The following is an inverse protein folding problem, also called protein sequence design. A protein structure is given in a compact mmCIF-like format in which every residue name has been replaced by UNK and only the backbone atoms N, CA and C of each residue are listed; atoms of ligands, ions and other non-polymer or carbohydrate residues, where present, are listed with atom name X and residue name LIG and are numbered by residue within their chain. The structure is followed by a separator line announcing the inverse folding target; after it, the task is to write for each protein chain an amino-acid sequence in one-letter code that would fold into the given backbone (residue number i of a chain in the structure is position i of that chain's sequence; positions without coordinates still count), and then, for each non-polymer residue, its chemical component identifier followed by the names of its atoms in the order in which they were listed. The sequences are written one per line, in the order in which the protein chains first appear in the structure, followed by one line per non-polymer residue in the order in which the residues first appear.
data_IF_666140393730
#
_entry.id   IF_666140393730
#
_cell.length_a   1.000
_cell.length_b   1.000
_cell.length_c   1.000
_cell.angle_alpha   90.00
_cell.angle_beta   90.00
_cell.angle_gamma   90.00
#
_symmetry.space_group_name_H-M   'P 1'
#
loop_
_entity.id
_entity.type
_entity.pdbx_description
1 polymer ?
#
# COMPACT_ATOMS: atom_id res chain seq x y z
N UNK A 1 -6.52 -57.75 48.37
CA UNK A 1 -6.50 -55.80 48.31
C UNK A 1 -6.34 -55.94 46.52
N UNK A 2 -7.18 -56.05 45.55
CA UNK A 2 -7.14 -55.84 44.47
C UNK A 2 -7.16 -54.20 43.77
N UNK A 3 -6.47 -53.68 43.60
CA UNK A 3 -6.26 -52.22 43.48
C UNK A 3 -7.02 -52.07 41.57
N UNK A 4 -8.48 -52.00 41.71
CA UNK A 4 -9.19 -51.08 40.42
C UNK A 4 -8.01 -50.16 39.65
N UNK A 5 -7.59 -49.89 38.95
CA UNK A 5 -6.79 -48.65 38.26
C UNK A 5 -8.10 -48.27 37.13
N UNK A 6 -8.43 -47.03 37.38
CA UNK A 6 -9.77 -46.40 36.07
C UNK A 6 -8.71 -45.36 35.80
N UNK A 7 -8.40 -45.70 34.58
CA UNK A 7 -7.77 -44.79 33.17
C UNK A 7 -9.32 -44.11 32.81
N UNK A 8 -8.90 -42.44 33.14
CA UNK A 8 -9.64 -42.26 32.40
C UNK A 8 -9.32 -41.64 31.01
N UNK A 9 -10.00 -42.36 30.41
CA UNK A 9 -10.29 -41.39 28.73
C UNK A 9 -10.05 -40.32 28.49
N UNK A 10 -9.15 -39.54 28.44
CA UNK A 10 -8.98 -38.50 28.20
C UNK A 10 -8.58 -37.80 26.74
N UNK A 11 -9.36 -38.61 25.77
CA UNK A 11 -9.53 -38.10 24.39
C UNK A 11 -10.79 -38.46 23.70
N UNK A 12 -12.46 -38.55 24.60
CA UNK A 12 -13.19 -38.20 23.53
C UNK A 12 -13.87 -37.01 23.49
N UNK A 13 -13.79 -36.67 22.07
CA UNK A 13 -14.30 -35.71 21.21
C UNK A 13 -15.72 -35.51 21.66
N UNK A 14 -16.30 -34.29 22.04
CA UNK A 14 -17.22 -34.01 22.31
C UNK A 14 -18.24 -34.45 21.25
N UNK A 15 -19.53 -34.87 21.30
CA UNK A 15 -20.45 -35.37 20.62
C UNK A 15 -20.79 -33.61 19.60
N UNK A 16 -20.72 -32.56 19.79
CA UNK A 16 -20.52 -31.45 19.37
C UNK A 16 -19.17 -31.54 18.60
N UNK A 17 -18.48 -31.74 19.25
CA UNK A 17 -17.30 -31.69 18.02
C UNK A 17 -17.02 -32.80 17.06
N UNK A 18 -17.62 -33.70 17.15
CA UNK A 18 -18.01 -34.97 16.57
C UNK A 18 -18.85 -34.61 15.49
N UNK A 19 -20.19 -33.95 15.39
CA UNK A 19 -21.17 -33.50 14.63
C UNK A 19 -20.65 -32.46 13.43
N UNK A 20 -19.93 -31.36 14.31
CA UNK A 20 -19.24 -30.25 13.80
C UNK A 20 -17.70 -30.61 12.86
N UNK A 21 -17.31 -31.53 13.42
CA UNK A 21 -16.01 -32.30 12.63
C UNK A 21 -16.88 -33.03 11.14
N UNK A 22 -17.44 -33.47 11.23
CA UNK A 22 -18.55 -34.51 10.01
C UNK A 22 -19.14 -32.88 8.99
N UNK A 23 -19.53 -31.89 9.92
CA UNK A 23 -20.06 -31.12 9.02
C UNK A 23 -18.79 -30.11 7.94
N UNK A 24 -17.66 -30.23 9.01
CA UNK A 24 -16.77 -29.55 7.64
C UNK A 24 -16.19 -30.79 6.92
N UNK A 25 -16.31 -31.81 7.57
CA UNK A 25 -15.69 -32.77 6.51
C UNK A 25 -16.72 -32.88 5.14
N UNK A 26 -17.64 -32.72 5.30
CA UNK A 26 -18.69 -32.23 3.98
C UNK A 26 -18.46 -30.88 3.59
N UNK A 27 -18.41 -30.48 3.59
CA UNK A 27 -18.37 -28.96 3.42
C UNK A 27 -16.74 -28.66 2.95
N UNK A 28 -15.63 -29.03 3.82
CA UNK A 28 -14.71 -29.04 3.32
C UNK A 28 -13.68 -29.17 2.11
N UNK A 29 -13.98 -30.77 1.36
CA UNK A 29 -13.53 -30.85 -0.15
C UNK A 29 -11.95 -31.57 0.51
N UNK A 30 -11.26 -31.43 1.20
CA UNK A 30 -10.25 -31.72 1.93
C UNK A 30 -9.23 -30.34 0.38
N UNK A 31 -9.73 -29.46 0.44
CA UNK A 31 -8.67 -28.29 -0.22
C UNK A 31 -7.77 -27.79 0.83
N UNK A 32 -6.73 -28.38 -0.18
CA UNK A 32 -5.56 -27.24 0.34
C UNK A 32 -5.12 -26.11 -0.46
N UNK A 33 -5.15 -25.42 0.55
CA UNK A 33 -5.28 -23.58 0.08
C UNK A 33 -3.42 -23.36 0.60
N UNK A 34 -2.87 -23.04 -0.58
CA UNK A 34 -1.61 -22.69 -0.40
C UNK A 34 -1.22 -20.81 0.22
N UNK A 35 -0.88 -20.44 1.32
CA UNK A 35 -0.49 -19.19 1.91
C UNK A 35 0.81 -18.91 1.36
N UNK A 36 1.02 -17.60 1.08
CA UNK A 36 2.50 -16.73 1.26
C UNK A 36 2.83 -15.83 1.63
N UNK A 37 3.91 -16.27 2.57
CA UNK A 37 4.17 -14.69 3.66
C UNK A 37 4.68 -13.61 2.78
N UNK A 38 4.02 -12.42 2.70
CA UNK A 38 4.59 -11.00 2.15
C UNK A 38 5.03 -10.39 3.10
N UNK A 39 6.66 -9.47 2.98
CA UNK A 39 6.58 -8.63 4.27
C UNK A 39 6.40 -6.83 3.29
N UNK A 40 5.95 -6.37 4.35
CA UNK A 40 5.54 -4.48 3.72
C UNK A 40 7.15 -4.49 3.83
N UNK A 41 7.30 -3.63 2.39
CA UNK A 41 8.17 -2.66 1.98
C UNK A 41 7.98 -1.43 1.35
N UNK A 42 7.91 -0.57 2.10
CA UNK A 42 7.75 0.90 1.76
C UNK A 42 8.66 1.52 0.79
N UNK A 43 8.85 1.72 -0.47
CA UNK A 43 9.86 2.39 -1.16
C UNK A 43 9.79 3.84 -1.01
N UNK A 44 10.67 4.31 -1.06
CA UNK A 44 10.87 5.78 -1.01
C UNK A 44 10.91 6.37 -1.89
N UNK A 45 10.00 6.19 -3.01
CA UNK A 45 9.98 6.48 -4.25
C UNK A 45 8.52 7.30 -4.69
N UNK A 46 7.57 6.60 -3.70
CA UNK A 46 6.20 7.66 -4.06
C UNK A 46 5.64 7.26 -3.06
N UNK A 47 6.27 6.96 -1.78
CA UNK A 47 5.82 6.01 -0.75
C UNK A 47 4.64 4.64 -0.52
N UNK A 48 4.21 4.12 -1.68
CA UNK A 48 3.76 3.37 -1.51
C UNK A 48 4.17 1.99 -1.09
N UNK A 49 3.29 1.00 -0.18
CA UNK A 49 3.62 0.12 0.30
C UNK A 49 3.14 -1.08 -0.87
N UNK A 50 4.39 -1.79 -0.96
CA UNK A 50 4.60 -2.69 -1.46
C UNK A 50 4.72 -3.96 -0.48
N UNK A 51 4.03 -5.43 -1.11
CA UNK A 51 4.26 -6.46 -0.07
C UNK A 51 4.85 -7.55 -1.01
N UNK A 52 6.26 -8.07 -0.56
CA UNK A 52 7.22 -8.47 -1.23
C UNK A 52 7.44 -9.97 -0.44
N UNK A 53 7.23 -10.69 -1.48
CA UNK A 53 7.30 -12.32 -1.24
C UNK A 53 8.36 -12.16 -0.22
N UNK A 54 9.10 -12.48 1.19
CA UNK A 54 10.02 -12.46 2.00
C UNK A 54 10.00 -13.52 3.09
N UNK A 55 8.99 -14.78 2.68
CA UNK A 55 9.04 -15.96 3.96
C UNK A 55 8.39 -17.39 3.26
N UNK A 56 7.57 -17.80 4.38
CA UNK A 56 7.47 -19.23 4.26
C UNK A 56 5.76 -18.92 3.30
N UNK A 57 6.36 -20.38 2.96
CA UNK A 57 4.96 -20.56 2.24
C UNK A 57 4.63 -22.16 3.07
N UNK A 58 3.11 -21.95 3.49
CA UNK A 58 2.11 -22.46 4.73
C UNK A 58 1.12 -23.41 3.20
N UNK A 59 0.77 -24.73 3.98
CA UNK A 59 -0.55 -25.47 3.18
C UNK A 59 -1.21 -26.13 3.96
N UNK A 60 -2.09 -25.62 3.84
CA UNK A 60 -3.60 -25.26 5.14
C UNK A 60 -4.77 -26.27 4.83
N UNK A 61 -5.13 -26.92 4.97
CA UNK A 61 -5.92 -27.92 4.55
C UNK A 61 -7.33 -26.76 5.39
N UNK A 62 -8.39 -26.91 4.73
CA UNK A 62 -9.47 -25.97 4.87
C UNK A 62 -10.55 -25.68 3.80
N UNK A 63 -11.52 -25.00 4.38
CA UNK A 63 -12.62 -24.14 3.46
C UNK A 63 -12.57 -22.65 3.47
N UNK A 64 -12.63 -22.35 2.43
CA UNK A 64 -12.80 -20.91 2.16
C UNK A 64 -14.33 -20.50 1.96
N UNK A 65 -14.85 -19.55 3.06
CA UNK A 65 -16.15 -18.88 2.63
C UNK A 65 -15.83 -17.82 2.28
N UNK A 66 -17.15 -16.95 1.21
CA UNK A 66 -16.53 -15.81 0.81
C UNK A 66 -18.50 -14.98 0.79
N UNK A 67 -18.56 -14.01 1.75
CA UNK A 67 -19.91 -12.99 1.77
C UNK A 67 -18.99 -12.10 0.57
N UNK A 68 -19.54 -12.15 -0.65
CA UNK A 68 -19.73 -11.14 -1.13
C UNK A 68 -20.96 -9.92 -1.23
N UNK A 69 -20.16 -9.25 -0.86
CA UNK A 69 -21.32 -7.85 -1.06
C UNK A 69 -20.71 -6.95 -2.24
N UNK A 70 -21.77 -6.35 -3.34
CA UNK A 70 -21.23 -5.62 -4.28
C UNK A 70 -21.05 -4.47 -4.33
N UNK A 71 -20.64 -3.57 -3.87
CA UNK A 71 -20.30 -2.09 -4.14
C UNK A 71 -19.71 -1.84 -5.58
N UNK A 72 -20.79 -0.37 -5.81
CA UNK A 72 -20.72 -0.24 -6.99
C UNK A 72 -20.42 1.46 -6.93
N UNK A 73 -18.79 1.65 -7.17
CA UNK A 73 -17.97 3.16 -7.31
C UNK A 73 -18.17 3.57 -8.82
N UNK A 74 -17.87 5.32 -8.65
CA UNK A 74 -18.02 5.85 -10.03
C UNK A 74 -16.79 5.20 -10.88
N UNK A 75 -15.63 4.80 -10.18
CA UNK A 75 -14.40 4.08 -10.69
C UNK A 75 -14.38 2.41 -11.25
N UNK A 76 -15.08 1.82 -10.13
CA UNK A 76 -15.00 0.00 -10.40
C UNK A 76 -16.11 -0.32 -9.49
N UNK A 77 -16.72 -1.67 -10.13
CA UNK A 77 -17.68 -2.23 -9.54
C UNK A 77 -16.64 -3.63 -8.56
N UNK A 78 -16.54 -3.19 -6.94
CA UNK A 78 -16.20 -4.04 -6.31
C UNK A 78 -16.97 -5.22 -5.26
N UNK A 79 -16.40 -6.48 -5.97
CA UNK A 79 -17.00 -7.75 -4.78
C UNK A 79 -16.25 -7.07 -3.59
N UNK A 80 -16.91 -6.80 -2.47
CA UNK A 80 -16.35 -6.40 -0.98
C UNK A 80 -16.33 -8.18 -0.78
N UNK A 81 -15.25 -9.17 -0.52
CA UNK A 81 -15.66 -9.88 -0.13
C UNK A 81 -14.51 -10.06 1.59
N UNK A 82 -15.90 -10.07 2.28
CA UNK A 82 -15.11 -10.63 3.57
C UNK A 82 -15.26 -12.19 3.09
N UNK A 83 -13.95 -13.02 3.71
CA UNK A 83 -13.32 -14.69 3.82
C UNK A 83 -13.28 -14.83 5.38
N UNK A 84 -13.89 -15.68 5.10
CA UNK A 84 -13.88 -16.77 6.65
C UNK A 84 -13.40 -18.24 6.42
N UNK A 85 -11.82 -18.11 6.85
CA UNK A 85 -11.52 -19.35 6.13
C UNK A 85 -11.51 -20.46 7.74
N UNK A 86 -11.91 -21.47 7.56
CA UNK A 86 -12.35 -22.36 8.69
C UNK A 86 -11.09 -23.77 8.40
N UNK A 87 -10.80 -24.30 9.40
CA UNK A 87 -9.44 -25.44 9.25
C UNK A 87 -9.82 -26.01 10.60
N UNK A 88 -9.44 -27.40 10.54
CA UNK A 88 -8.74 -28.08 11.88
C UNK A 88 -7.60 -27.90 12.67
N UNK A 89 -6.73 -27.56 11.69
CA UNK A 89 -5.21 -27.35 12.40
C UNK A 89 -5.16 -25.85 12.89
N UNK A 90 -4.61 -25.22 13.99
CA UNK A 90 -4.39 -24.34 14.11
C UNK A 90 -3.18 -23.56 13.62
N UNK A 91 -3.49 -22.33 12.73
CA UNK A 91 -2.19 -22.20 11.94
C UNK A 91 -1.56 -20.80 12.80
N UNK A 92 -0.13 -21.21 13.83
CA UNK A 92 -0.04 -20.06 14.52
C UNK A 92 0.01 -18.32 14.53
N UNK A 93 0.73 -19.18 13.00
CA UNK A 93 1.30 -17.89 11.84
C UNK A 93 -0.07 -16.86 11.44
N UNK A 94 -1.16 -17.01 11.24
CA UNK A 94 -2.13 -15.96 11.49
C UNK A 94 -2.61 -15.54 12.89
N UNK A 95 -2.10 -16.39 14.18
CA UNK A 95 -2.25 -15.69 15.48
C UNK A 95 -1.33 -14.31 15.80
N UNK A 96 -0.33 -14.35 15.20
CA UNK A 96 0.57 -13.53 15.40
C UNK A 96 0.71 -12.06 14.42
N UNK A 97 -0.09 -11.19 15.28
CA UNK A 97 -0.02 -9.87 14.57
C UNK A 97 0.66 -8.71 14.61
N UNK A 98 1.11 -8.69 13.21
CA UNK A 98 2.44 -8.09 12.32
C UNK A 98 2.07 -7.09 12.05
N UNK A 99 2.30 -5.81 11.91
CA UNK A 99 2.06 -5.03 10.70
C UNK A 99 3.15 -5.07 9.59
N UNK A 100 3.85 -6.01 9.69
CA UNK A 100 5.17 -5.78 8.53
C UNK A 100 5.29 -7.22 7.95
N UNK A 101 4.31 -8.13 8.41
CA UNK A 101 3.92 -9.30 7.78
C UNK A 101 1.89 -9.60 7.35
N UNK A 102 2.10 -10.49 6.53
CA UNK A 102 1.00 -10.38 5.98
C UNK A 102 1.07 -11.84 4.65
N UNK A 103 0.10 -12.37 4.93
CA UNK A 103 -0.08 -14.16 4.27
C UNK A 103 -1.31 -13.64 3.14
N UNK A 104 -1.19 -14.26 2.03
CA UNK A 104 -1.75 -13.96 0.70
C UNK A 104 -1.74 -15.67 0.54
N UNK A 105 -3.10 -15.68 0.23
CA UNK A 105 -3.42 -17.33 -0.43
C UNK A 105 -4.37 -16.63 -1.40
N UNK A 106 -3.69 -17.54 -2.67
CA UNK A 106 -4.92 -17.62 -3.95
C UNK A 106 -5.92 -18.65 -3.96
N UNK A 107 -7.02 -18.56 -4.37
CA UNK A 107 -8.02 -19.41 -4.60
C UNK A 107 -8.79 -18.87 -6.03
N UNK A 108 -9.14 -19.54 -7.13
CA UNK A 108 -9.57 -19.38 -8.14
C UNK A 108 -9.20 -17.93 -8.52
N UNK A 109 -8.19 -17.19 -8.31
CA UNK A 109 -7.70 -15.88 -8.95
C UNK A 109 -8.30 -14.92 -7.80
N UNK A 110 -9.18 -15.35 -6.57
CA UNK A 110 -9.48 -14.47 -5.57
C UNK A 110 -8.05 -14.60 -4.73
N UNK A 111 -7.39 -12.97 -4.72
CA UNK A 111 -6.12 -13.28 -3.50
C UNK A 111 -6.93 -12.86 -1.99
N UNK A 112 -6.35 -13.58 -1.19
CA UNK A 112 -6.85 -13.47 0.28
C UNK A 112 -5.57 -12.78 1.21
N UNK A 113 -5.83 -11.35 2.12
CA UNK A 113 -4.95 -11.54 2.96
C UNK A 113 -5.65 -12.11 4.14
N UNK A 114 -4.46 -12.30 4.94
CA UNK A 114 -5.27 -12.42 6.55
C UNK A 114 -3.61 -11.48 7.38
N UNK A 115 -4.17 -10.29 7.66
CA UNK A 115 -3.43 -9.57 8.65
C UNK A 115 -3.55 -9.66 10.40
N UNK A 116 -3.29 -11.03 10.68
CA UNK A 116 -2.85 -11.50 12.26
C UNK A 116 -4.36 -10.85 12.89
N UNK A 117 -5.64 -11.73 12.28
CA UNK A 117 -6.36 -11.18 13.86
C UNK A 117 -7.20 -12.41 13.69
N UNK A 118 -6.85 -14.05 14.46
CA UNK A 118 -7.39 -14.77 14.51
C UNK A 118 -8.55 -14.43 15.60
N UNK A 119 -9.82 -14.74 15.03
CA UNK A 119 -10.30 -15.20 16.57
C UNK A 119 -10.36 -16.60 17.18
N UNK A 120 -10.30 -17.00 18.32
CA UNK A 120 -10.15 -17.92 19.10
C UNK A 120 -11.56 -18.37 19.08
N UNK A 121 -11.63 -19.83 19.19
CA UNK A 121 -12.78 -20.26 19.74
C UNK A 121 -12.18 -21.92 19.18
N UNK A 122 -11.69 -22.27 21.07
CA UNK A 122 -11.05 -23.90 21.47
C UNK A 122 -12.48 -24.59 21.10
N UNK A 123 -13.60 -24.43 21.67
CA UNK A 123 -14.86 -24.96 21.95
C UNK A 123 -14.89 -26.27 20.74
N UNK A 124 -14.76 -26.25 19.68
CA UNK A 124 -15.24 -26.95 18.71
C UNK A 124 -14.28 -27.99 17.95
N UNK A 125 -12.49 -27.60 18.55
CA UNK A 125 -11.75 -27.93 17.99
C UNK A 125 -11.27 -27.79 16.39
N UNK A 126 -11.98 -26.42 15.53
CA UNK A 126 -12.10 -25.99 14.59
C UNK A 126 -12.10 -24.06 14.70
N UNK A 127 -11.32 -24.18 13.89
CA UNK A 127 -10.21 -22.53 14.03
C UNK A 127 -11.35 -22.22 12.91
N UNK A 128 -11.07 -20.62 13.03
CA UNK A 128 -11.95 -19.71 12.41
C UNK A 128 -11.23 -18.35 11.85
N UNK A 129 -11.16 -18.00 10.97
CA UNK A 129 -9.99 -17.39 10.31
C UNK A 129 -10.71 -16.45 9.80
N UNK A 130 -10.81 -14.45 9.88
CA UNK A 130 -11.24 -13.72 8.79
C UNK A 130 -10.00 -13.35 8.09
N UNK A 131 -10.10 -13.12 7.00
CA UNK A 131 -9.50 -12.44 5.90
C UNK A 131 -10.01 -11.62 4.85
N UNK A 132 -9.32 -10.60 4.00
CA UNK A 132 -9.96 -9.49 3.04
C UNK A 132 -9.51 -9.79 2.07
N UNK A 133 -10.34 -10.04 0.68
CA UNK A 133 -10.05 -10.02 -0.87
C UNK A 133 -8.90 -8.78 -1.13
N UNK A 134 -7.90 -9.32 -1.16
CA UNK A 134 -7.05 -7.83 -2.24
C UNK A 134 -7.75 -7.64 -3.36
N UNK A 135 -8.11 -6.52 -3.87
CA UNK A 135 -8.52 -6.21 -4.58
C UNK A 135 -7.83 -5.92 -6.16
N UNK A 136 -8.32 -6.36 -7.34
CA UNK A 136 -7.30 -6.54 -8.61
C UNK A 136 -6.67 -4.87 -8.80
N UNK A 137 -6.97 -3.58 -8.21
CA UNK A 137 -5.96 -2.72 -8.56
C UNK A 137 -4.84 -2.53 -7.48
N UNK A 138 -4.71 -3.22 -6.44
CA UNK A 138 -4.07 -3.44 -5.90
C UNK A 138 -2.98 -4.75 -6.23
N UNK A 139 -2.86 -5.44 -6.99
CA UNK A 139 -2.28 -6.56 -7.44
C UNK A 139 -0.90 -6.06 -7.63
N UNK A 140 -0.58 -4.53 -8.55
CA UNK A 140 0.38 -4.00 -9.11
C UNK A 140 1.22 -4.30 -7.54
N UNK A 141 0.88 -3.91 -6.27
CA UNK A 141 1.61 -3.46 -4.77
C UNK A 141 2.10 -5.11 -4.43
N UNK A 142 1.61 -5.84 -5.06
CA UNK A 142 2.25 -7.49 -4.71
C UNK A 142 3.10 -7.87 -5.47
N UNK A 143 4.06 -8.10 -4.83
CA UNK A 143 5.84 -8.57 -5.53
C UNK A 143 6.07 -10.02 -5.41
N UNK A 144 6.00 -10.66 -6.14
CA UNK A 144 6.10 -12.52 -6.25
C UNK A 144 7.44 -12.43 -6.19
N UNK A 145 8.15 -12.06 -6.71
CA UNK A 145 9.47 -11.87 -7.17
C UNK A 145 9.96 -10.65 -6.84
N UNK A 146 10.75 -10.61 -5.64
CA UNK A 146 11.74 -9.65 -5.14
C UNK A 146 12.68 -8.83 -5.64
N UNK A 147 12.97 -9.73 -7.01
CA UNK A 147 14.05 -8.93 -8.18
C UNK A 147 13.31 -8.06 -8.37
N UNK A 148 11.93 -7.98 -9.15
CA UNK A 148 11.09 -7.01 -9.73
C UNK A 148 11.02 -5.69 -9.06
N UNK A 149 11.87 -5.79 -7.76
CA UNK A 149 11.53 -4.14 -7.21
C UNK A 149 12.52 -3.55 -8.00
N UNK A 150 13.91 -3.81 -8.36
CA UNK A 150 15.18 -3.58 -9.12
C UNK A 150 14.59 -2.56 -10.16
N UNK A 151 12.92 -2.59 -10.99
CA UNK A 151 12.44 -2.27 -12.38
C UNK A 151 11.24 -1.60 -11.93
N UNK A 152 11.11 -1.66 -10.53
CA UNK A 152 9.83 -0.57 -10.41
C UNK A 152 10.21 0.86 -10.95
N UNK A 153 8.92 1.32 -11.92
CA UNK A 153 9.01 2.93 -12.45
C UNK A 153 8.04 3.48 -11.73
N UNK A 154 8.56 4.91 -11.19
CA UNK A 154 7.95 5.38 -10.37
C UNK A 154 6.08 5.64 -10.75
N UNK A 155 5.25 5.21 -9.72
CA UNK A 155 4.23 4.78 -9.70
C UNK A 155 3.17 6.35 -9.56
N UNK A 156 3.61 7.41 -9.19
CA UNK A 156 3.15 8.71 -9.00
C UNK A 156 3.51 10.19 -10.08
N UNK A 157 2.97 10.17 -10.24
CA UNK A 157 2.61 11.46 -11.32
C UNK A 157 2.58 12.59 -10.96
N UNK A 158 2.42 13.02 -9.14
CA UNK A 158 2.42 13.86 -8.37
C UNK A 158 3.74 14.22 -7.77
N UNK A 159 3.46 15.58 -6.96
CA UNK A 159 4.68 16.31 -6.39
C UNK A 159 5.37 15.65 -5.02
N UNK A 160 4.91 14.25 -4.80
CA UNK A 160 4.90 13.52 -3.15
C UNK A 160 6.35 13.31 -3.02
N UNK A 161 7.57 13.08 -4.26
CA UNK A 161 8.57 12.53 -4.30
C UNK A 161 9.74 13.66 -4.01
N UNK A 162 9.13 14.84 -4.31
CA UNK A 162 9.79 16.21 -3.67
C UNK A 162 9.68 16.08 -1.98
N UNK A 163 8.75 15.99 -1.65
CA UNK A 163 8.58 15.85 -0.22
C UNK A 163 8.71 15.26 0.84
N UNK A 164 8.89 13.32 0.17
CA UNK A 164 9.58 13.08 0.92
C UNK A 164 11.27 12.22 1.00
N UNK A 165 12.11 13.32 -0.02
CA UNK A 165 13.05 13.82 -0.31
C UNK A 165 13.72 15.17 0.76
N UNK A 166 12.48 15.67 1.44
CA UNK A 166 12.68 17.15 2.66
C UNK A 166 12.82 16.24 4.02
N UNK A 167 13.33 15.61 4.36
CA UNK A 167 13.66 14.71 5.86
C UNK A 167 14.77 15.53 6.74
N UNK A 168 14.95 16.68 6.47
CA UNK A 168 16.05 17.35 7.64
C UNK A 168 15.02 17.76 8.93
N UNK A 169 14.18 17.61 9.19
CA UNK A 169 13.42 18.17 10.59
C UNK A 169 12.42 16.85 11.40
N UNK A 170 12.39 15.62 10.11
CA UNK A 170 11.56 14.27 10.79
C UNK A 170 11.55 13.25 9.29
N UNK A 171 11.08 12.36 9.51
CA UNK A 171 11.02 11.44 8.54
C UNK A 171 9.16 12.30 8.00
N UNK A 172 9.80 12.32 6.86
CA UNK A 172 8.00 12.47 5.63
C UNK A 172 7.34 11.72 5.00
N UNK A 173 6.26 11.21 5.61
CA UNK A 173 5.24 10.26 5.01
C UNK A 173 4.51 10.53 3.90
N UNK A 174 3.76 9.57 3.44
CA UNK A 174 2.62 10.11 2.12
C UNK A 174 1.78 10.08 3.65
N UNK A 175 0.15 10.79 3.24
CA UNK A 175 -1.06 10.54 4.13
C UNK A 175 -1.56 9.42 3.16
N UNK A 176 -2.02 8.63 5.20
CA UNK A 176 -2.99 7.31 5.16
C UNK A 176 -1.53 6.12 5.06
N UNK A 177 -0.51 6.62 4.58
CA UNK A 177 0.52 5.16 4.77
C UNK A 177 2.26 5.65 5.88
N UNK A 178 1.08 6.28 6.65
CA UNK A 178 2.04 6.80 8.08
C UNK A 178 2.39 5.53 8.96
N UNK A 179 3.22 5.11 9.06
CA UNK A 179 3.46 3.59 10.00
C UNK A 179 2.58 3.85 11.03
N UNK A 180 2.24 2.93 11.50
CA UNK A 180 1.63 2.61 12.91
C UNK A 180 2.80 2.45 14.15
N UNK A 181 2.30 3.27 15.09
CA UNK A 181 3.24 3.55 16.68
C UNK A 181 4.16 4.00 15.95
N UNK A 182 4.65 5.03 15.22
CA UNK A 182 5.49 5.69 15.26
C UNK A 182 5.60 6.87 15.94
N UNK A 183 6.46 7.55 16.97
CA UNK A 183 6.74 8.52 18.01
C UNK A 183 6.92 9.73 17.01
N UNK A 184 6.38 10.99 17.56
CA UNK A 184 6.65 12.13 17.29
C UNK A 184 8.18 12.84 17.33
N UNK A 185 9.03 13.45 16.57
CA UNK A 185 8.35 14.32 15.33
C UNK A 185 8.33 13.68 14.12
N UNK A 186 7.21 13.63 13.47
CA UNK A 186 7.03 13.07 11.95
C UNK A 186 6.15 14.26 11.31
N UNK A 187 5.72 13.95 9.84
CA UNK A 187 5.46 14.80 8.89
C UNK A 187 4.68 13.82 7.58
N UNK A 188 3.27 14.03 7.76
CA UNK A 188 2.46 13.39 6.67
C UNK A 188 2.14 14.54 6.13
N UNK A 189 2.12 14.59 4.52
CA UNK A 189 1.50 15.04 2.94
C UNK A 189 0.81 14.22 2.26
N UNK A 190 -0.20 15.11 2.41
CA UNK A 190 -1.35 15.05 1.19
C UNK A 190 -1.21 15.67 0.34
N UNK A 191 -1.67 14.74 -0.71
CA UNK A 191 -1.66 15.70 -2.16
C UNK A 191 -3.16 15.29 -2.33
N UNK A 192 -4.01 16.57 -2.87
CA UNK A 192 -5.44 16.25 -3.20
C UNK A 192 -5.20 16.24 -4.47
N UNK A 193 -5.64 15.10 -5.22
CA UNK A 193 -6.09 14.76 -6.45
C UNK A 193 -6.71 15.55 -7.28
N UNK A 194 -7.80 16.45 -6.46
CA UNK A 194 -8.54 17.23 -7.37
C UNK A 194 -8.15 18.57 -7.49
N UNK A 195 -6.95 18.94 -7.23
CA UNK A 195 -6.36 20.22 -6.95
C UNK A 195 -4.77 20.01 -7.87
N UNK A 196 -4.98 18.97 -8.63
CA UNK A 196 -3.56 18.47 -9.61
C UNK A 196 -3.62 19.29 -10.83
N UNK A 197 -3.71 20.59 -11.48
CA UNK A 197 -4.37 21.39 -12.36
C UNK A 197 -2.83 21.39 -13.40
N UNK A 198 -2.86 21.05 -14.82
CA UNK A 198 -1.99 21.64 -15.94
C UNK A 198 -2.08 23.13 -16.02
N UNK A 199 -0.87 23.53 -16.12
CA UNK A 199 -0.61 25.14 -16.09
C UNK A 199 -0.36 25.24 -17.97
N UNK A 200 0.44 23.88 -18.78
CA UNK A 200 0.92 24.18 -19.75
C UNK A 200 0.30 23.23 -21.12
N UNK A 201 -0.36 23.27 -21.83
CA UNK A 201 -0.86 22.36 -22.87
C UNK A 201 0.02 21.14 -23.63
N UNK A 202 -0.04 20.01 -23.13
CA UNK A 202 0.96 19.07 -23.66
C UNK A 202 1.40 19.33 -25.23
N UNK A 203 2.39 19.34 -25.61
CA UNK A 203 2.34 19.24 -27.05
C UNK A 203 1.72 18.75 -27.75
N UNK A 204 1.08 18.82 -28.32
CA UNK A 204 0.38 18.34 -29.42
C UNK A 204 1.38 17.67 -30.46
N UNK A 205 1.52 16.51 -30.69
CA UNK A 205 2.29 15.78 -31.89
C UNK A 205 1.07 15.86 -32.96
N UNK A 206 1.19 16.63 -33.92
CA UNK A 206 0.15 16.19 -35.14
C UNK A 206 1.22 15.27 -36.36
N UNK A 207 0.68 14.51 -36.13
CA UNK A 207 1.09 13.04 -36.88
C UNK A 207 0.62 13.42 -38.64
N UNK A 208 0.14 14.32 -38.77
CA UNK A 208 -0.44 14.66 -39.80
C UNK A 208 0.54 16.02 -40.99
N UNK A 209 1.09 16.85 -39.91
CA UNK A 209 2.00 17.78 -40.88
C UNK A 209 3.07 17.33 -41.37
N UNK A 210 3.92 15.85 -41.21
CA UNK A 210 5.11 15.39 -41.89
C UNK A 210 4.44 14.98 -43.18
N UNK A 211 3.25 15.35 -43.59
CA UNK A 211 2.79 14.36 -44.98
C UNK A 211 3.00 15.83 -45.82
N UNK A 212 3.33 16.83 -45.81
CA UNK A 212 3.32 17.67 -46.51
C UNK A 212 4.78 17.52 -47.99
N UNK A 213 3.96 17.40 -49.18
CA UNK A 213 4.40 17.00 -50.77
C UNK A 213 5.69 15.92 -51.10
N UNK A 214 5.52 15.20 -51.70
CA UNK A 214 6.34 14.00 -51.59
C UNK A 214 5.93 12.68 -51.88
N UNK A 215 5.13 12.02 -52.64
CA UNK A 215 4.77 10.66 -53.13
C UNK A 215 5.01 9.25 -52.17
N UNK A 216 4.55 8.85 -50.87
CA UNK A 216 4.43 7.43 -50.39
C UNK A 216 3.19 7.55 -50.01
N UNK A 217 2.47 6.36 -50.63
CA UNK A 217 1.12 5.76 -50.23
C UNK A 217 1.88 5.13 -48.74
N UNK A 218 1.84 5.41 -47.80
CA UNK A 218 1.95 4.55 -46.35
C UNK A 218 0.99 3.56 -45.80
N UNK A 219 0.69 2.79 -46.48
CA UNK A 219 -0.53 1.73 -45.81
C UNK A 219 -0.74 2.22 -44.49
N UNK A 220 -1.93 1.29 -43.81
CA UNK A 220 -2.44 0.94 -42.70
C UNK A 220 -1.68 1.60 -41.63
N UNK A 221 -1.16 2.28 -40.67
CA UNK A 221 -0.27 2.35 -39.68
C UNK A 221 0.11 0.99 -38.75
N UNK A 222 1.03 0.59 -39.23
CA UNK A 222 1.60 -0.84 -38.47
C UNK A 222 1.84 -0.42 -37.23
N UNK A 223 0.68 -1.40 -36.53
CA UNK A 223 0.05 -1.49 -35.30
C UNK A 223 1.95 -1.99 -34.55
N UNK A 224 2.56 -2.49 -34.96
CA UNK A 224 3.75 -2.86 -34.50
C UNK A 224 4.82 -1.50 -34.31
N UNK A 225 4.83 -0.35 -34.81
CA UNK A 225 4.95 0.82 -34.13
C UNK A 225 5.10 1.53 -33.34
N UNK A 226 3.45 1.60 -32.50
CA UNK A 226 2.70 2.19 -31.81
C UNK A 226 3.79 1.80 -30.59
N UNK A 227 4.52 1.02 -30.12
CA UNK A 227 5.35 0.95 -29.35
C UNK A 227 6.41 1.48 -29.15
N UNK A 228 7.06 2.19 -30.29
CA UNK A 228 8.10 2.95 -30.52
C UNK A 228 7.93 4.19 -30.18
N UNK A 229 7.00 5.21 -30.08
CA UNK A 229 6.84 6.73 -30.34
C UNK A 229 5.89 7.19 -28.90
N UNK A 230 6.37 6.58 -28.04
CA UNK A 230 5.87 7.75 -27.53
C UNK A 230 7.11 8.50 -26.68
N UNK A 231 7.19 9.55 -27.11
CA UNK A 231 8.13 10.36 -26.76
C UNK A 231 7.91 11.04 -25.23
N UNK A 232 9.00 11.01 -24.35
CA UNK A 232 8.56 11.63 -22.77
C UNK A 232 8.31 12.71 -22.69
N UNK A 233 6.77 13.20 -22.93
CA UNK A 233 6.27 14.11 -22.36
C UNK A 233 6.27 14.51 -21.17
N UNK A 234 6.82 16.12 -21.04
CA UNK A 234 6.41 16.59 -19.56
C UNK A 234 5.56 17.61 -19.53
N UNK A 235 4.52 17.67 -18.65
CA UNK A 235 4.18 18.98 -18.31
C UNK A 235 4.60 19.82 -17.56
N UNK A 236 4.13 20.77 -17.20
CA UNK A 236 3.99 22.21 -16.16
C UNK A 236 2.84 21.88 -15.31
N UNK A 237 2.77 21.18 -14.27
CA UNK A 237 1.77 21.00 -13.20
C UNK A 237 1.76 22.09 -12.07
N UNK A 238 0.43 22.17 -11.55
CA UNK A 238 0.00 22.70 -10.37
C UNK A 238 -0.54 22.10 -9.53
N UNK A 239 -0.13 21.75 -8.43
CA UNK A 239 -1.00 20.99 -7.28
C UNK A 239 -0.74 21.84 -5.82
N UNK A 240 -1.92 21.39 -5.03
CA UNK A 240 -2.12 21.66 -3.54
C UNK A 240 -1.46 20.87 -2.63
N UNK A 241 -0.80 20.99 -2.33
CA UNK A 241 0.06 20.47 -1.13
C UNK A 241 -0.34 20.21 0.52
N UNK A 242 -0.93 19.51 1.10
CA UNK A 242 -1.39 20.09 2.83
C UNK A 242 -0.24 19.21 3.49
N UNK A 243 0.44 19.84 4.49
CA UNK A 243 1.26 19.26 5.37
C UNK A 243 0.67 19.58 6.76
N UNK A 244 1.25 17.80 7.52
CA UNK A 244 0.28 17.51 8.71
C UNK A 244 1.52 17.30 9.46
N UNK A 245 2.26 18.02 10.30
CA UNK A 245 2.96 18.13 11.76
C UNK A 245 2.86 17.76 12.56
N UNK A 246 3.10 16.27 13.40
CA UNK A 246 3.26 16.01 14.71
C UNK A 246 4.23 15.92 15.49
N UNK A 247 3.95 16.15 16.54
CA UNK A 247 5.41 16.45 17.86
C UNK A 247 5.91 18.13 17.50
N UNK A 248 5.49 18.49 16.40
CA UNK A 248 6.34 20.13 15.96
C UNK A 248 5.62 20.84 17.45
N UNK A 249 6.58 21.84 17.82
CA UNK A 249 6.65 23.15 17.87
C UNK A 249 6.28 24.33 17.38
N UNK A 250 5.75 25.36 17.88
CA UNK A 250 5.31 26.48 16.56
C UNK A 250 6.51 27.08 15.99
N UNK A 251 7.94 27.16 16.54
CA UNK A 251 8.93 27.77 15.65
C UNK A 251 9.50 26.80 15.00
N UNK A 252 9.68 25.03 15.41
CA UNK A 252 9.99 24.33 14.66
C UNK A 252 9.05 23.95 13.71
N UNK A 253 8.04 24.30 13.11
CA UNK A 253 6.82 24.09 12.31
C UNK A 253 6.72 25.40 11.04
N UNK A 254 7.48 26.41 11.86
CA UNK A 254 7.91 27.61 10.91
C UNK A 254 9.14 27.21 10.14
N UNK A 255 10.19 26.81 11.34
CA UNK A 255 11.41 26.29 10.55
C UNK A 255 11.51 25.56 9.89
N UNK A 256 10.52 24.53 9.56
CA UNK A 256 10.35 23.80 8.50
C UNK A 256 9.96 24.06 7.57
N UNK A 257 8.77 25.28 7.45
CA UNK A 257 7.94 25.54 6.63
C UNK A 257 9.27 26.40 5.53
N UNK A 258 10.00 27.30 6.44
CA UNK A 258 11.16 28.28 5.68
C UNK A 258 12.04 27.44 5.16
N UNK A 259 12.63 26.38 5.22
CA UNK A 259 13.38 25.09 4.67
C UNK A 259 12.94 24.78 3.66
N UNK A 260 11.26 24.47 3.01
CA UNK A 260 10.84 24.23 2.85
C UNK A 260 10.84 25.12 1.74
N UNK A 261 10.44 26.21 1.77
CA UNK A 261 10.90 27.14 0.98
C UNK A 261 11.93 27.75 0.29
N UNK A 262 12.91 27.88 1.08
CA UNK A 262 14.46 27.58 1.26
C UNK A 262 14.67 26.87 -0.57
N UNK A 263 14.54 25.27 -0.33
CA UNK A 263 14.64 24.35 -0.88
C UNK A 263 13.78 24.76 -2.27
N UNK A 264 12.84 24.91 -2.42
CA UNK A 264 12.23 25.67 -3.67
C UNK A 264 12.77 26.75 -4.80
N UNK A 265 13.83 27.75 -3.72
CA UNK A 265 14.11 29.14 -4.63
C UNK A 265 15.82 28.19 -4.87
N UNK A 266 16.27 27.61 -4.37
CA UNK A 266 17.52 27.36 -4.51
C UNK A 266 17.55 25.86 -5.65
N UNK A 267 16.59 25.06 -5.66
CA UNK A 267 16.85 23.92 -6.07
C UNK A 267 16.31 23.84 -7.95
N UNK A 268 15.86 25.01 -8.86
CA UNK A 268 15.86 25.15 -9.66
C UNK A 268 14.34 23.95 -10.54
N UNK A 269 14.11 23.10 -9.84
CA UNK A 269 13.20 21.88 -10.26
C UNK A 269 11.63 22.29 -9.71
N UNK A 270 11.24 23.01 -8.71
CA UNK A 270 10.11 23.17 -8.43
C UNK A 270 9.77 24.64 -7.97
N UNK A 271 8.56 25.07 -8.04
CA UNK A 271 8.54 26.52 -7.27
C UNK A 271 7.23 26.72 -6.46
N UNK A 272 7.38 27.30 -4.89
CA UNK A 272 6.44 27.55 -4.78
C UNK A 272 5.44 28.81 -4.97
N UNK A 273 3.88 28.42 -5.12
CA UNK A 273 3.49 29.59 -5.16
C UNK A 273 2.65 30.64 -4.18
N UNK A 274 2.18 30.00 -3.18
CA UNK A 274 0.54 30.49 -2.20
C UNK A 274 1.22 29.38 -0.79
N UNK A 275 1.54 30.54 -0.22
CA UNK A 275 1.57 29.51 1.36
C UNK A 275 0.46 29.91 2.67
N UNK A 276 -0.50 28.96 3.33
CA UNK A 276 -1.10 29.28 4.15
C UNK A 276 -0.44 29.44 5.61
N UNK A 277 -1.01 30.08 6.28
CA UNK A 277 -0.31 30.46 7.84
C UNK A 277 -0.14 28.90 8.38
N UNK A 278 0.51 28.53 9.45
CA UNK A 278 0.15 27.28 10.29
C UNK A 278 -0.70 27.74 10.87
N UNK A 279 -1.46 26.41 11.30
CA UNK A 279 -2.81 26.32 12.01
C UNK A 279 -2.84 25.03 13.01
N UNK A 280 -3.25 25.18 14.08
CA UNK A 280 -3.08 24.59 15.28
C UNK A 280 -4.74 23.62 15.07
N UNK A 281 -4.88 22.29 14.73
CA UNK A 281 -5.56 21.19 14.80
C UNK A 281 -5.37 20.27 16.09
N UNK A 282 -6.83 19.87 16.45
CA UNK A 282 -6.45 18.93 17.60
C UNK A 282 -6.58 17.45 16.89
N UNK A 283 -6.37 17.15 17.97
CA UNK A 283 -6.54 15.13 17.67
C UNK A 283 -6.77 14.37 19.07
N UNK A 284 -7.96 14.29 18.53
CA UNK A 284 -8.67 13.49 20.21
C UNK A 284 -8.90 12.13 20.29
N UNK A 285 -8.20 11.65 21.05
CA UNK A 285 -8.67 9.92 21.61
C UNK A 285 -9.26 9.99 23.02
N UNK A 286 -9.96 8.94 22.41
CA UNK A 286 -11.51 9.10 23.30
C UNK A 286 -11.11 7.98 24.71
N UNK A 287 -10.12 7.13 24.17
CA UNK A 287 -9.80 6.34 25.35
C UNK A 287 -9.49 6.66 26.37
N UNK A 288 -8.51 7.71 26.43
CA UNK A 288 -7.62 8.28 27.39
C UNK A 288 -8.00 9.54 27.33
N UNK A 289 -9.47 10.03 27.19
CA UNK A 289 -9.70 11.58 27.20
C UNK A 289 -8.68 12.45 26.82
N UNK A 290 -7.71 12.09 25.87
CA UNK A 290 -6.53 13.02 25.89
C UNK A 290 -6.77 14.03 24.04
N UNK A 291 -6.43 15.20 24.26
CA UNK A 291 -6.16 15.86 23.21
C UNK A 291 -4.41 16.11 22.81
N UNK A 292 -4.10 15.64 21.98
CA UNK A 292 -2.74 15.97 20.76
C UNK A 292 -3.05 16.99 20.27
N UNK A 293 -2.23 17.60 19.80
CA UNK A 293 -2.00 19.18 18.71
C UNK A 293 -1.00 18.39 17.45
N UNK A 294 -1.60 18.60 16.48
CA UNK A 294 -0.99 18.85 15.10
C UNK A 294 -1.42 19.97 14.70
N UNK A 295 -0.08 20.25 13.88
CA UNK A 295 0.05 21.50 13.34
C UNK A 295 -0.17 21.42 11.40
N UNK A 296 -0.83 22.16 10.81
CA UNK A 296 -1.18 22.08 9.90
C UNK A 296 -1.13 23.20 8.84
N UNK A 297 -0.48 23.07 7.49
CA UNK A 297 -0.59 24.12 6.67
C UNK A 297 -0.63 23.70 5.04
N UNK A 298 -0.94 24.24 4.14
CA UNK A 298 -0.95 23.96 2.76
C UNK A 298 0.26 25.08 1.85
N UNK A 299 0.51 24.57 0.92
CA UNK A 299 1.34 25.32 -0.45
C UNK A 299 0.91 24.71 -1.52
N UNK A 300 0.73 26.01 -2.72
CA UNK A 300 0.52 25.70 -4.12
C UNK A 300 1.53 26.07 -4.66
N UNK A 301 2.29 24.54 -5.25
CA UNK A 301 3.40 24.44 -6.03
C UNK A 301 3.15 24.16 -7.41
N UNK A 302 4.15 24.84 -8.46
CA UNK A 302 3.79 24.69 -9.79
C UNK A 302 5.42 23.92 -9.70
N UNK A 303 5.74 22.48 -10.47
CA UNK A 303 6.66 21.26 -11.12
C UNK A 303 7.04 20.95 -12.34
N UNK A 304 8.04 20.93 -13.55
CA UNK A 304 7.88 19.64 -14.37
C UNK A 304 7.53 18.64 -13.89
N UNK A 305 7.06 17.81 -14.99
CA UNK A 305 6.72 16.48 -14.18
C UNK A 305 8.04 15.28 -14.51
N UNK A 306 9.11 16.07 -15.63
CA UNK A 306 10.00 15.18 -15.47
C UNK A 306 11.35 15.35 -14.28
N UNK A 307 10.88 16.72 -13.49
CA UNK A 307 11.84 16.85 -12.71
C UNK A 307 11.40 15.97 -11.57
N UNK A 308 10.40 15.67 -10.87
CA UNK A 308 9.64 14.76 -10.14
C UNK A 308 10.50 13.54 -10.52
N UNK A 309 10.10 12.77 -11.85
CA UNK A 309 10.62 11.59 -12.12
C UNK A 309 12.10 11.53 -11.84
N UNK A 310 12.96 12.41 -11.82
CA UNK A 310 14.29 12.62 -11.78
C UNK A 310 14.18 12.24 -10.19
N UNK A 311 13.85 13.30 -9.36
CA UNK A 311 13.74 12.84 -7.90
C UNK A 311 13.42 10.89 -7.23
N UNK A 312 12.15 10.87 -7.94
CA UNK A 312 11.74 9.39 -7.94
C UNK A 312 12.70 8.47 -8.19
N UNK A 313 13.68 8.80 -9.20
CA UNK A 313 14.39 7.63 -9.36
C UNK A 313 15.70 7.96 -8.46
N UNK A 314 16.45 8.69 -8.45
CA UNK A 314 17.04 9.13 -7.11
C UNK A 314 16.88 8.42 -5.78
N UNK A 315 15.50 8.53 -5.38
CA UNK A 315 15.04 7.97 -4.48
C UNK A 315 14.51 6.25 -4.33
N UNK A 316 14.53 5.98 -5.48
CA UNK A 316 14.51 4.41 -5.57
C UNK A 316 16.22 3.90 -6.15
N UNK A 317 17.27 4.58 -6.69
CA UNK A 317 18.46 4.42 -6.35
C UNK A 317 18.83 4.47 -5.22
N UNK A 318 18.55 5.37 -4.06
CA UNK A 318 19.30 5.31 -2.92
C UNK A 318 18.53 4.09 -1.65
N UNK A 319 17.55 4.08 -2.22
CA UNK A 319 16.30 2.63 -1.58
C UNK A 319 17.33 1.25 -1.46
N UNK A 320 17.13 1.25 -3.13
CA UNK A 320 17.45 -0.45 -3.68
C UNK A 320 18.69 -0.48 -2.93
N UNK A 321 20.30 0.30 -2.65
CA UNK A 321 21.04 0.16 -1.82
C UNK A 321 21.13 -0.57 -0.53
N UNK A 322 19.97 0.02 0.07
CA UNK A 322 20.03 0.00 1.51
C UNK A 322 19.28 -1.14 2.02
N UNK A 323 18.24 -1.67 0.82
CA UNK A 323 17.46 -2.88 0.83
C UNK A 323 18.52 -4.29 0.88
N UNK A 324 19.68 -3.77 -0.22
CA UNK A 324 20.60 -4.83 -0.23
C UNK A 324 21.32 -5.46 0.91
N UNK A 325 22.22 -4.23 1.67
CA UNK A 325 22.91 -4.12 2.64
C UNK A 325 22.19 -5.28 3.63
N UNK A 326 20.81 -4.93 4.39
CA UNK A 326 19.98 -5.43 4.91
C UNK A 326 19.59 -7.15 4.53
N UNK A 327 20.01 -7.44 3.99
CA UNK A 327 19.89 -8.75 3.13
C UNK A 327 20.81 -9.89 2.96
N UNK A 328 21.70 -9.35 3.90
CA UNK A 328 23.39 -9.95 3.92
C UNK A 328 23.26 -10.30 5.45
#
# INVERSE_FOLDING_TARGET
MATVSVLGEFGAQTPLQSTLGAGVDALDRQQVIQFRQYRRTVLPIDGYVFWVLAGQTINVRGSLHYSSDVEQDDDQTIGVNRLLFTTRDEIAEFNEASPDTMFIGDHRGIKVAFSGRGMRAPEAGIWHYFGNAIYPPFFSQIIDDPAALANVEPIVSNSLPIWLSLTAFGPVYPAYLVDPNITPPYIAVDIDSETTDEWQSLPSYDAAESYAEGDVSLGVPDQSILGAFFPTASQLVHERVRFILYGFNNQQALSYRSYVLENSLDGDIWGVSEVSPIRDEKRIQREIAAIAMKKTFSMSVNYLQSAVVQISERLIKSASISLTEESL
#
